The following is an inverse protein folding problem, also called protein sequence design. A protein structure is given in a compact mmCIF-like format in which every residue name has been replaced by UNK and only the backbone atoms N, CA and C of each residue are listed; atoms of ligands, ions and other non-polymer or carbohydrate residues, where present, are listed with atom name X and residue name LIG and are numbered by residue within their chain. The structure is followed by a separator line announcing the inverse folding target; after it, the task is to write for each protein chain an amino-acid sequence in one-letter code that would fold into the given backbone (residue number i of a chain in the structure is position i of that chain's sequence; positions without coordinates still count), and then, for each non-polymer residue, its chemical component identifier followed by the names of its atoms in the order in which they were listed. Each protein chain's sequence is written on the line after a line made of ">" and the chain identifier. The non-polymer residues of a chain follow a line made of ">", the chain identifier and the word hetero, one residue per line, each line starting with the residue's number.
data_IF_258091744949
#
_entry.id   IF_258091744949
#
_cell.length_a   1.000
_cell.length_b   1.000
_cell.length_c   1.000
_cell.angle_alpha   90.00
_cell.angle_beta   90.00
_cell.angle_gamma   90.00
#
_symmetry.space_group_name_H-M   'P 1'
#
loop_
_entity.id
_entity.type
_entity.pdbx_description
1 polymer ?
#
# COMPACT_ATOMS: atom_id res chain seq x y z
N UNK A 1 20.99 -6.14 -9.20
CA UNK A 1 20.56 -7.67 -9.71
C UNK A 1 19.53 -8.27 -9.13
N UNK A 2 20.20 -8.96 -7.92
CA UNK A 2 19.53 -9.55 -7.01
C UNK A 2 17.90 -9.35 -6.57
N UNK A 3 18.00 -8.21 -6.32
CA UNK A 3 16.79 -7.77 -5.72
C UNK A 3 15.40 -7.38 -6.77
N UNK A 4 16.28 -6.87 -8.29
CA UNK A 4 15.46 -7.01 -9.31
C UNK A 4 14.73 -8.13 -9.63
N UNK A 5 15.44 -9.18 -9.78
CA UNK A 5 14.81 -10.20 -10.25
C UNK A 5 14.08 -10.97 -9.32
N UNK A 6 14.39 -10.80 -7.57
CA UNK A 6 13.14 -10.88 -6.88
C UNK A 6 12.02 -10.31 -6.86
N UNK A 7 11.88 -9.10 -7.48
CA UNK A 7 10.87 -8.34 -7.86
C UNK A 7 10.17 -8.44 -8.77
N UNK A 8 10.51 -8.88 -9.72
CA UNK A 8 10.51 -9.38 -11.59
C UNK A 8 9.49 -10.54 -10.64
N UNK A 9 10.18 -11.92 -9.98
CA UNK A 9 9.60 -13.17 -9.84
C UNK A 9 8.62 -12.69 -9.15
N UNK A 10 8.32 -12.06 -8.11
CA UNK A 10 7.27 -12.01 -7.01
C UNK A 10 6.21 -11.50 -7.83
N UNK A 11 6.62 -10.33 -8.88
CA UNK A 11 5.24 -9.89 -9.82
C UNK A 11 4.66 -10.83 -10.64
N UNK A 12 5.49 -11.55 -11.63
CA UNK A 12 4.94 -12.51 -12.04
C UNK A 12 4.21 -13.59 -11.49
N UNK A 13 4.68 -14.51 -10.02
CA UNK A 13 3.55 -14.79 -8.86
C UNK A 13 2.39 -14.11 -8.43
N UNK A 14 2.24 -13.12 -7.95
CA UNK A 14 1.31 -12.17 -7.89
C UNK A 14 0.50 -11.72 -8.69
N UNK A 15 0.77 -11.41 -10.03
CA UNK A 15 -0.12 -10.59 -10.85
C UNK A 15 -0.40 -11.57 -11.88
N UNK A 16 -0.04 -13.28 -11.93
CA UNK A 16 0.05 -14.38 -12.61
C UNK A 16 -1.72 -14.66 -13.23
N UNK A 17 -2.81 -14.03 -12.21
CA UNK A 17 -4.36 -14.07 -12.92
C UNK A 17 -4.62 -12.91 -13.33
N UNK A 18 -4.03 -11.96 -13.24
CA UNK A 18 -4.12 -10.59 -13.69
C UNK A 18 -3.70 -9.66 -12.73
N UNK A 19 -4.22 -8.17 -13.43
CA UNK A 19 -4.15 -7.26 -12.81
C UNK A 19 -4.83 -6.74 -11.64
N UNK A 20 -4.82 -6.53 -10.67
CA UNK A 20 -5.95 -6.23 -9.14
C UNK A 20 -6.77 -4.81 -9.96
N UNK A 21 -7.86 -4.98 -10.25
CA UNK A 21 -8.84 -4.39 -10.56
C UNK A 21 -9.72 -3.69 -9.81
N UNK A 22 -10.17 -2.45 -10.05
CA UNK A 22 -10.95 -1.15 -9.10
C UNK A 22 -12.20 -1.91 -8.48
N UNK A 23 -12.89 -2.66 -9.17
CA UNK A 23 -14.02 -3.53 -8.97
C UNK A 23 -14.12 -4.52 -7.98
N UNK A 24 -12.59 -4.78 -7.64
CA UNK A 24 -12.14 -6.17 -6.81
C UNK A 24 -11.69 -5.50 -5.26
N UNK A 25 -11.64 -4.39 -5.32
CA UNK A 25 -11.00 -3.83 -4.43
C UNK A 25 -12.16 -2.40 -3.68
N UNK A 26 -12.68 -2.10 -4.64
CA UNK A 26 -14.16 -0.84 -4.12
C UNK A 26 -14.35 -0.77 -3.14
N UNK A 27 -14.87 -1.64 -2.99
CA UNK A 27 -15.49 -1.99 -0.94
C UNK A 27 -14.32 -1.32 -0.30
N UNK A 28 -13.25 -2.49 -0.41
CA UNK A 28 -12.22 -2.20 0.69
C UNK A 28 -11.75 -0.95 0.78
N UNK A 29 -11.75 0.01 -0.38
CA UNK A 29 -10.96 1.15 -0.56
C UNK A 29 -12.27 2.48 -0.09
N UNK A 30 -13.76 1.95 -0.08
CA UNK A 30 -14.94 2.63 0.67
C UNK A 30 -14.39 3.29 2.28
N UNK A 31 -13.65 2.37 2.94
CA UNK A 31 -13.44 2.58 4.08
C UNK A 31 -12.75 3.76 4.46
N UNK A 32 -12.10 4.03 3.31
CA UNK A 32 -10.66 5.32 3.56
C UNK A 32 -9.49 4.92 4.32
N UNK A 33 -9.00 3.94 4.24
CA UNK A 33 -8.21 3.13 5.23
C UNK A 33 -6.73 3.91 3.78
N UNK A 34 -6.85 3.89 3.07
CA UNK A 34 -5.24 4.10 1.80
C UNK A 34 -5.86 5.45 1.05
N UNK A 35 -5.50 6.19 0.78
CA UNK A 35 -5.78 7.21 0.18
C UNK A 35 -4.78 8.13 -0.36
N UNK A 36 -4.46 8.80 -1.74
CA UNK A 36 -3.80 10.64 -2.04
C UNK A 36 -4.23 11.37 -1.12
N UNK A 37 -3.63 12.50 -0.91
CA UNK A 37 -3.58 13.61 -0.14
C UNK A 37 -3.36 14.64 -1.39
N UNK A 38 -2.78 14.12 -2.16
CA UNK A 38 -2.08 14.77 -3.55
C UNK A 38 -0.29 15.03 -3.21
N UNK A 39 0.15 16.23 -4.17
CA UNK A 39 1.39 16.39 -3.70
C UNK A 39 1.54 17.31 -2.27
N UNK A 40 3.10 17.22 -1.80
CA UNK A 40 3.90 17.73 -0.74
C UNK A 40 4.41 19.21 -1.57
N UNK A 41 5.03 19.80 -1.11
CA UNK A 41 5.30 21.06 -0.90
C UNK A 41 6.75 20.66 -2.05
N UNK A 42 7.55 19.15 -2.03
CA UNK A 42 8.59 19.10 -2.69
C UNK A 42 7.96 18.38 -3.81
N UNK A 43 6.92 17.96 -4.25
CA UNK A 43 5.59 17.57 -5.34
C UNK A 43 5.96 15.83 -5.18
N UNK A 44 5.99 15.70 -4.11
CA UNK A 44 6.28 14.26 -3.68
C UNK A 44 4.39 13.61 -3.66
N UNK A 45 4.22 12.15 -4.34
CA UNK A 45 3.23 12.13 -4.24
C UNK A 45 2.77 11.74 -2.72
N UNK A 46 1.41 12.15 -1.94
CA UNK A 46 1.25 11.82 -0.46
C UNK A 46 0.09 10.39 -0.22
N UNK A 47 0.64 9.72 0.02
CA UNK A 47 -0.27 8.93 0.47
C UNK A 47 -0.46 8.43 1.87
N UNK A 48 -1.65 9.03 2.71
CA UNK A 48 -2.53 8.58 3.62
C UNK A 48 -2.66 7.23 4.42
N UNK A 49 -2.84 6.74 5.19
CA UNK A 49 -3.50 5.43 5.67
C UNK A 49 -3.23 5.71 7.15
N UNK A 50 -4.49 5.83 7.54
CA UNK A 50 -5.55 5.66 8.83
C UNK A 50 -6.04 4.43 9.40
N UNK A 51 -5.02 3.64 10.02
CA UNK A 51 -5.11 2.63 10.70
C UNK A 51 -6.04 2.76 11.64
N UNK A 52 -7.04 3.83 12.04
CA UNK A 52 -8.43 3.33 12.71
C UNK A 52 -9.25 3.18 12.31
N UNK A 53 -9.07 3.20 10.46
CA UNK A 53 -10.12 2.87 9.77
C UNK A 53 -10.18 1.65 8.91
N UNK A 54 -9.33 1.39 9.80
CA UNK A 54 -9.40 -0.52 9.13
C UNK A 54 -10.28 -1.42 9.56
N UNK A 55 -11.13 -2.11 9.13
CA UNK A 55 -12.60 -3.01 9.86
C UNK A 55 -11.95 -3.99 10.73
N UNK A 56 -12.20 -4.12 11.97
CA UNK A 56 -11.81 -4.86 13.21
C UNK A 56 -12.21 -6.31 13.08
N UNK A 57 -12.97 -6.39 11.90
CA UNK A 57 -13.30 -7.42 12.02
C UNK A 57 -12.23 -8.33 10.54
N UNK A 58 -11.13 -7.32 9.75
CA UNK A 58 -10.32 -7.75 9.33
C UNK A 58 -9.19 -8.45 10.27
N UNK A 59 -8.86 -8.05 11.08
CA UNK A 59 -7.84 -8.61 12.28
C UNK A 59 -8.59 -9.89 12.84
N UNK A 60 -9.62 -9.69 13.55
CA UNK A 60 -10.34 -11.22 13.90
C UNK A 60 -10.46 -12.29 12.64
N UNK A 61 -10.22 -12.09 11.63
CA UNK A 61 -10.35 -12.73 10.30
C UNK A 61 -9.04 -13.00 9.60
N UNK A 62 -8.21 -12.10 10.36
CA UNK A 62 -6.75 -12.60 10.35
C UNK A 62 -6.85 -11.87 8.32
N UNK A 63 -7.41 -11.46 8.05
CA UNK A 63 -7.70 -10.47 6.24
C UNK A 63 -6.87 -9.43 6.58
N UNK A 64 -5.60 -9.34 6.71
CA UNK A 64 -4.04 -8.45 6.42
C UNK A 64 -3.79 -8.22 5.13
N UNK A 65 -4.36 -9.46 4.33
CA UNK A 65 -4.15 -9.53 3.00
C UNK A 65 -5.03 -8.53 2.03
N UNK A 66 -6.30 -8.07 2.31
CA UNK A 66 -6.89 -6.91 1.73
C UNK A 66 -6.08 -5.69 2.27
N UNK A 67 -5.65 -5.37 3.03
CA UNK A 67 -4.71 -4.14 3.22
C UNK A 67 -3.32 -3.95 2.63
N UNK A 68 -2.67 -5.19 2.21
CA UNK A 68 -1.88 -4.98 1.41
C UNK A 68 -1.86 -5.11 -0.39
N UNK A 69 -3.33 -5.60 -0.79
CA UNK A 69 -3.69 -5.81 -1.85
C UNK A 69 -4.06 -4.28 -2.20
N UNK A 70 -4.73 -3.48 -1.55
CA UNK A 70 -4.87 -1.85 -2.04
C UNK A 70 -3.71 -1.36 -1.87
N UNK A 71 -2.87 -1.46 -0.72
CA UNK A 71 -1.12 -0.68 -0.72
C UNK A 71 -0.85 -1.07 -2.26
N UNK A 72 -0.73 -1.90 -2.61
CA UNK A 72 -0.04 -2.64 -4.23
C UNK A 72 -0.65 -2.13 -5.07
N UNK A 73 -2.34 -2.19 -4.91
CA UNK A 73 -3.76 -1.10 -6.18
C UNK A 73 -2.73 0.09 -5.98
N UNK A 74 -2.58 0.76 -4.75
CA UNK A 74 -2.22 2.22 -4.84
C UNK A 74 -1.02 2.66 -5.18
N UNK A 75 0.06 1.21 -5.29
CA UNK A 75 1.30 2.05 -5.77
C UNK A 75 1.56 1.72 -7.60
N UNK A 76 0.87 0.60 -7.61
CA UNK A 76 0.83 0.34 -9.49
C UNK A 76 -0.28 1.55 -9.90
N UNK A 77 -1.02 2.32 -9.06
CA UNK A 77 -1.37 3.42 -9.85
C UNK A 77 -0.64 4.59 -9.58
N UNK A 78 -0.05 5.04 -8.70
CA UNK A 78 0.83 6.08 -8.31
C UNK A 78 2.08 5.63 -9.46
N UNK A 79 2.18 4.62 -10.05
CA UNK A 79 3.54 4.72 -10.97
C UNK A 79 2.94 4.95 -12.48
N UNK A 80 1.71 4.40 -12.73
CA UNK A 80 1.37 4.08 -14.05
C UNK A 80 0.92 5.94 -13.96
N UNK A 81 -0.21 6.36 -13.27
CA UNK A 81 -0.25 8.19 -13.28
C UNK A 81 0.28 8.77 -12.67
N UNK A 82 0.41 9.04 -11.81
CA UNK A 82 1.23 9.96 -10.67
C UNK A 82 2.49 10.39 -10.51
N UNK A 83 3.47 9.67 -10.79
CA UNK A 83 5.09 9.61 -11.38
C UNK A 83 5.13 10.00 -13.03
N UNK A 84 6.06 10.71 -12.68
CA UNK A 84 6.61 11.55 -14.25
C UNK A 84 7.78 10.69 -14.67
N UNK A 85 7.53 10.05 -16.31
CA UNK A 85 8.26 9.19 -16.36
C UNK A 85 9.72 9.42 -16.81
N UNK A 86 10.50 8.85 -16.34
CA UNK A 86 12.07 9.12 -16.44
C UNK A 86 12.81 10.12 -15.53
N UNK A 87 11.58 10.34 -14.36
CA UNK A 87 12.21 11.73 -12.96
C UNK A 87 12.49 10.31 -11.88
N UNK A 88 13.17 10.27 -11.32
CA UNK A 88 13.30 9.80 -9.86
C UNK A 88 12.88 10.76 -9.22
N UNK A 89 11.45 10.19 -8.47
CA UNK A 89 10.63 10.55 -7.47
C UNK A 89 10.60 9.72 -5.93
N UNK A 90 10.25 10.54 -5.00
CA UNK A 90 10.10 10.04 -3.81
C UNK A 90 8.62 9.75 -3.35
N UNK A 91 7.82 9.08 -2.52
CA UNK A 91 6.80 9.60 -2.00
C UNK A 91 6.75 9.99 -0.38
N UNK A 92 5.83 10.79 -0.15
CA UNK A 92 5.58 10.58 1.11
C UNK A 92 4.41 10.07 2.15
N UNK A 93 4.62 9.02 2.99
CA UNK A 93 3.74 8.67 3.56
C UNK A 93 3.15 9.18 4.83
N UNK A 94 1.78 9.22 5.59
CA UNK A 94 1.37 9.35 6.56
C UNK A 94 0.76 8.51 7.29
N UNK A 95 0.94 8.43 8.71
CA UNK A 95 0.57 7.11 9.32
C UNK A 95 -0.33 7.73 9.98
N UNK A 96 -1.75 8.09 10.36
CA UNK A 96 -2.66 8.49 11.01
C UNK A 96 -3.00 7.21 12.22
N UNK A 97 -2.04 7.41 13.21
CA UNK A 97 -2.32 6.24 14.29
C UNK A 97 -3.07 7.09 15.55
N UNK A 98 -3.98 8.45 15.24
CA UNK A 98 -5.19 9.03 16.14
C UNK A 98 -6.08 7.90 16.49
N UNK A 99 -6.25 7.79 17.97
CA UNK A 99 -7.53 7.10 18.65
C UNK A 99 -6.60 5.56 18.68
N UNK A 100 -5.85 4.84 18.45
CA UNK A 100 -5.65 3.82 18.54
C UNK A 100 -4.73 3.47 20.04
N UNK A 101 -4.97 2.40 20.34
CA UNK A 101 -4.20 1.90 21.49
C UNK A 101 -2.63 1.34 21.51
N UNK A 102 -1.82 1.10 22.11
CA UNK A 102 -0.84 0.10 21.60
C UNK A 102 -1.18 -1.36 21.53
N UNK A 103 -2.36 -1.48 22.40
CA UNK A 103 -2.90 -3.34 22.28
C UNK A 103 -3.98 -3.34 20.76
N UNK A 104 -4.21 -1.82 20.02
CA UNK A 104 -4.91 -2.04 18.16
C UNK A 104 -3.81 -2.03 17.64
N UNK A 105 -2.82 -1.81 17.60
CA UNK A 105 -1.02 -1.52 16.89
C UNK A 105 -1.25 -2.90 16.20
N UNK A 106 -1.49 -3.25 14.90
CA UNK A 106 -1.22 -4.52 14.49
C UNK A 106 0.44 -5.08 14.39
N UNK A 107 1.39 -5.14 15.13
CA UNK A 107 2.91 -4.91 14.18
C UNK A 107 2.84 -5.88 13.68
N UNK A 108 2.29 -6.90 13.85
CA UNK A 108 2.69 -8.42 12.62
C UNK A 108 2.20 -7.50 11.15
N UNK A 109 1.16 -7.64 10.93
CA UNK A 109 0.67 -6.33 9.82
C UNK A 109 1.70 -5.50 9.07
N UNK A 110 2.05 -4.89 10.15
CA UNK A 110 2.96 -3.52 9.62
C UNK A 110 3.99 -4.25 9.89
N UNK A 111 4.33 -5.25 9.72
CA UNK A 111 5.90 -6.38 9.54
C UNK A 111 5.51 -6.99 7.81
N UNK A 112 4.45 -7.48 7.78
CA UNK A 112 4.32 -7.68 6.33
C UNK A 112 4.07 -6.60 5.31
N UNK A 113 3.48 -5.40 5.79
CA UNK A 113 3.55 -4.45 4.35
C UNK A 113 4.48 -3.84 4.28
N UNK A 114 5.67 -3.77 5.25
CA UNK A 114 7.23 -3.44 5.55
C UNK A 114 7.71 -4.14 4.48
N UNK A 115 7.37 -5.82 4.28
CA UNK A 115 8.41 -6.55 3.97
C UNK A 115 7.70 -6.71 2.41
N UNK A 116 6.43 -6.25 1.79
CA UNK A 116 5.86 -5.91 0.45
C UNK A 116 6.81 -4.82 -0.32
N UNK A 117 6.37 -3.84 0.97
CA UNK A 117 6.59 -2.30 0.09
C UNK A 117 8.05 -2.03 0.18
N UNK A 118 8.58 -2.43 1.25
CA UNK A 118 10.70 -2.24 1.01
C UNK A 118 11.15 -2.93 0.16
N UNK A 119 10.41 -4.16 -0.25
CA UNK A 119 11.42 -5.10 -1.19
C UNK A 119 10.64 -5.26 -2.76
N UNK A 120 9.79 -4.92 -2.59
CA UNK A 120 9.17 -4.31 -4.04
C UNK A 120 8.77 -3.71 -4.63
N UNK A 121 8.67 -2.17 -3.88
CA UNK A 121 8.41 -1.01 -4.49
C UNK A 121 9.70 0.05 -3.69
N UNK A 122 10.30 -0.18 -4.42
CA UNK A 122 11.83 0.40 -3.98
C UNK A 122 11.99 1.50 -4.66
N UNK A 123 12.50 3.04 -4.38
CA UNK A 123 12.63 3.71 -4.99
C UNK A 123 14.33 4.37 -4.63
#
# INVERSE_FOLDING_TARGET
>A
VKLMQATNTWRQEYFRDGPVADSEIMEDMKHGIVYFSGRDSALRPTIVVRALRIPAQWYKEKRIDKLIRILIFCMEYMIRYMLVPGRIENNCLIVDLKGLTLSQVPLSALGEIYKVMSHHYIG
#
